data_IF_346304924342
#
_entry.id   IF_346304924342
#
_cell.length_a   1.000
_cell.length_b   1.000
_cell.length_c   1.000
_cell.angle_alpha   90.00
_cell.angle_beta   90.00
_cell.angle_gamma   90.00
#
_symmetry.space_group_name_H-M   'P 1'
#
loop_
_entity.id
_entity.type
_entity.pdbx_description
1 polymer ?
#
# COMPACT_ATOMS: atom_id res chain seq x y z
N UNK A 1 9.31 -0.49 -9.63
CA UNK A 1 8.28 -0.55 -8.61
C UNK A 1 7.01 -1.31 -8.50
N UNK A 2 7.13 -0.81 -6.91
CA UNK A 2 5.94 -1.89 -6.47
C UNK A 2 4.99 -0.63 -5.78
N UNK A 3 3.93 -0.98 -5.75
CA UNK A 3 2.58 -0.50 -4.72
C UNK A 3 2.42 -1.16 -3.49
N UNK A 4 2.75 -0.35 -2.50
CA UNK A 4 2.10 -0.71 -1.06
C UNK A 4 0.94 0.06 -0.79
N UNK A 5 0.02 -0.53 -0.91
CA UNK A 5 -1.55 -0.15 -0.38
C UNK A 5 -1.98 -0.78 0.82
N UNK A 6 -2.84 -0.06 1.22
CA UNK A 6 -3.32 -0.36 2.55
C UNK A 6 -4.66 0.16 3.08
N UNK A 7 -5.92 -0.16 3.82
CA UNK A 7 -7.23 0.46 4.27
C UNK A 7 -7.18 0.72 6.09
N UNK A 8 -7.33 1.55 6.59
CA UNK A 8 -7.55 1.86 7.67
C UNK A 8 -8.94 1.99 8.54
N UNK A 9 -9.53 0.99 8.87
CA UNK A 9 -10.83 1.19 9.60
C UNK A 9 -10.74 1.78 11.32
N UNK A 10 -11.49 3.13 10.92
CA UNK A 10 -11.79 3.77 11.79
C UNK A 10 -12.81 3.75 12.74
N UNK A 11 -13.74 2.30 12.47
CA UNK A 11 -14.85 1.66 13.20
C UNK A 11 -16.17 2.38 12.04
N UNK A 12 -17.16 1.62 12.57
CA UNK A 12 -18.50 1.99 11.78
C UNK A 12 -18.30 1.54 10.43
N UNK A 13 -16.99 1.12 9.55
CA UNK A 13 -16.92 0.88 8.34
C UNK A 13 -16.57 2.27 7.34
N UNK A 14 -16.01 3.24 8.62
CA UNK A 14 -15.22 4.56 7.84
C UNK A 14 -13.87 3.97 7.74
N UNK A 15 -13.63 3.69 6.10
CA UNK A 15 -12.25 3.36 5.52
C UNK A 15 -11.67 4.57 5.07
N UNK A 16 -10.38 4.63 5.50
CA UNK A 16 -9.45 5.36 5.21
C UNK A 16 -8.30 4.66 3.88
N UNK A 17 -8.07 5.14 2.77
CA UNK A 17 -7.33 4.15 1.91
C UNK A 17 -6.02 4.71 1.49
N UNK A 18 -5.07 4.50 1.97
CA UNK A 18 -3.29 5.34 2.01
C UNK A 18 -2.59 3.95 0.58
N UNK A 19 -1.64 4.51 0.39
CA UNK A 19 -0.75 3.95 -0.96
C UNK A 19 0.72 4.97 -0.75
N UNK A 20 1.73 3.83 -0.95
CA UNK A 20 3.31 4.55 -1.46
C UNK A 20 3.70 3.76 -2.62
N UNK A 21 4.25 4.63 -2.96
CA UNK A 21 5.38 3.88 -4.01
C UNK A 21 6.50 3.49 -3.74
N UNK A 22 7.14 2.39 -3.90
CA UNK A 22 8.65 1.64 -3.74
C UNK A 22 9.88 1.13 -4.75
N UNK A 23 10.67 1.67 -4.95
CA UNK A 23 11.36 1.64 -6.52
C UNK A 23 11.80 0.00 -6.19
N UNK A 24 12.04 -0.59 -5.82
CA UNK A 24 12.53 -2.01 -5.50
C UNK A 24 11.59 -2.72 -4.12
N UNK A 25 11.87 -4.10 -4.51
CA UNK A 25 11.24 -5.02 -3.79
C UNK A 25 10.93 -5.06 -2.66
N UNK A 26 12.71 -4.99 -1.88
CA UNK A 26 13.01 -4.58 -1.03
C UNK A 26 12.21 -3.93 0.16
N UNK A 27 12.29 -2.63 -0.78
CA UNK A 27 11.11 -1.30 -0.54
C UNK A 27 10.17 -1.24 -0.03
N UNK A 28 9.72 -2.24 -0.47
CA UNK A 28 8.13 -2.39 -0.55
C UNK A 28 7.93 -3.51 0.67
N UNK A 29 8.25 -4.35 0.76
CA UNK A 29 8.63 -5.71 1.47
C UNK A 29 8.61 -4.80 2.99
N UNK A 30 9.68 -3.76 3.64
CA UNK A 30 10.18 -2.93 4.48
C UNK A 30 8.79 -2.12 4.99
N UNK A 31 8.41 -1.18 3.89
CA UNK A 31 7.41 -0.63 4.02
C UNK A 31 5.86 -1.82 4.77
N UNK A 32 5.69 -2.87 4.12
CA UNK A 32 4.57 -3.49 4.55
C UNK A 32 5.40 -4.51 5.77
N UNK A 33 6.14 -4.45 6.23
CA UNK A 33 6.13 -5.09 7.57
C UNK A 33 6.39 -4.11 8.80
N UNK A 34 6.18 -2.86 8.34
CA UNK A 34 5.81 -1.71 9.58
C UNK A 34 4.17 -1.26 9.41
N UNK A 35 3.33 -1.72 8.63
CA UNK A 35 1.64 -2.02 8.85
C UNK A 35 1.58 -3.19 9.48
N UNK A 36 2.27 -4.00 9.92
CA UNK A 36 1.70 -4.96 10.82
C UNK A 36 1.39 -4.56 12.29
N UNK A 37 2.06 -3.41 12.53
CA UNK A 37 1.98 -2.28 13.80
C UNK A 37 0.63 -1.58 14.14
N UNK A 38 -0.06 -1.75 12.94
CA UNK A 38 -1.00 -0.61 13.02
C UNK A 38 -2.47 -1.30 14.09
N UNK A 39 -2.81 -0.68 14.54
CA UNK A 39 -3.94 -1.69 15.42
C UNK A 39 -5.43 -1.78 14.75
N UNK A 40 -5.69 -0.84 13.55
CA UNK A 40 -7.13 -0.77 13.19
C UNK A 40 -6.73 -1.00 11.33
N UNK A 41 -5.66 -1.79 11.43
CA UNK A 41 -5.66 -2.09 9.75
C UNK A 41 -6.53 -2.89 9.35
N UNK A 42 -7.02 -2.27 8.73
CA UNK A 42 -8.56 -3.45 7.54
C UNK A 42 -7.64 -4.68 6.84
N UNK A 43 -7.12 -4.09 5.94
CA UNK A 43 -6.33 -4.68 4.79
C UNK A 43 -5.28 -4.31 3.86
N UNK A 44 -4.20 -4.43 3.56
CA UNK A 44 -3.09 -4.30 2.90
C UNK A 44 -2.88 -5.16 1.30
N UNK A 45 -1.80 -4.99 0.74
CA UNK A 45 -1.49 -5.51 -0.34
C UNK A 45 -0.03 -4.92 -0.86
N UNK A 46 0.36 -5.57 -1.30
CA UNK A 46 2.05 -5.44 -2.26
C UNK A 46 1.48 -5.80 -3.77
N UNK A 47 1.75 -5.15 -4.93
CA UNK A 47 1.61 -5.31 -6.47
C UNK A 47 2.91 -4.77 -7.12
N UNK A 48 3.46 -5.35 -8.00
CA UNK A 48 4.43 -4.88 -8.48
C UNK A 48 3.90 -4.15 -9.49
N UNK A 49 4.48 -2.80 -9.97
CA UNK A 49 4.04 -2.35 -11.26
C UNK A 49 4.90 -2.26 -12.54
N UNK A 50 4.08 -3.39 -13.60
CA UNK A 50 5.03 -3.22 -14.97
C UNK A 50 4.60 -2.45 -15.66
N UNK A 51 5.34 -2.19 -16.47
CA UNK A 51 5.77 -1.27 -17.77
C UNK A 51 4.24 -1.41 -18.89
N UNK A 52 3.40 -0.21 -18.84
CA UNK A 52 1.96 -0.10 -18.78
C UNK A 52 0.65 -0.31 -17.80
N UNK A 53 1.81 -0.61 -16.48
CA UNK A 53 0.09 -1.08 -15.95
C UNK A 53 0.85 0.68 -14.65
N UNK A 54 1.66 1.66 -14.76
CA UNK A 54 1.70 2.70 -14.50
C UNK A 54 0.19 3.45 -14.10
N UNK A 55 0.20 3.65 -12.52
CA UNK A 55 -1.02 4.24 -12.05
C UNK A 55 -1.49 5.64 -13.00
N UNK A 56 -2.15 5.73 -13.52
CA UNK A 56 -2.23 6.95 -14.27
C UNK A 56 -1.65 8.55 -13.56
N UNK A 57 -1.86 8.73 -12.25
CA UNK A 57 -1.39 9.86 -11.34
C UNK A 57 0.07 9.81 -10.57
N UNK A 58 0.92 9.31 -11.52
CA UNK A 58 2.02 8.88 -11.72
C UNK A 58 3.38 9.65 -13.03
N UNK A 59 1.83 10.12 -13.76
CA UNK A 59 2.38 10.59 -15.04
C UNK A 59 2.19 12.27 -14.77
#
# INVERSE_FOLDING_TARGET
MFIVAWSINHGGNNIEDHWIVAETREQADAEAAKLQKIDNLHCWAVSEIKAGSEPHWLS
#
